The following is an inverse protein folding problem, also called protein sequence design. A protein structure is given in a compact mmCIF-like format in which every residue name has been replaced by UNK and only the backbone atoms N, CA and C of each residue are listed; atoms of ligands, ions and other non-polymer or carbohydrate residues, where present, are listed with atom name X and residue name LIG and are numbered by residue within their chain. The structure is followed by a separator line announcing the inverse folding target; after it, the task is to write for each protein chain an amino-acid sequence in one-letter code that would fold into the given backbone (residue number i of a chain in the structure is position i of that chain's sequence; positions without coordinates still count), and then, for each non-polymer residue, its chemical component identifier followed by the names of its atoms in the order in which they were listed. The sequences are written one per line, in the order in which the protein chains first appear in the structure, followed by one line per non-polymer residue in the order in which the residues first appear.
data_IF_444368813328
#
_entry.id   IF_444368813328
#
_cell.length_a   1.000
_cell.length_b   1.000
_cell.length_c   1.000
_cell.angle_alpha   90.00
_cell.angle_beta   90.00
_cell.angle_gamma   90.00
#
_symmetry.space_group_name_H-M   'P 1'
#
loop_
_entity.id
_entity.type
_entity.pdbx_description
1 polymer ?
#
# COMPACT_ATOMS: atom_id res chain seq x y z
N UNK A 1 4.30 -4.69 25.93
CA UNK A 1 3.32 -3.23 25.64
C UNK A 1 3.24 -2.74 24.52
N UNK A 2 2.36 -2.36 23.62
CA UNK A 2 2.65 -1.50 22.39
C UNK A 2 1.90 -0.08 22.17
N UNK A 3 2.05 1.02 22.15
CA UNK A 3 1.01 2.20 21.94
C UNK A 3 1.47 3.69 21.11
N UNK A 4 0.98 4.15 20.39
CA UNK A 4 0.93 5.32 19.40
C UNK A 4 0.51 6.05 20.14
N UNK A 5 1.61 7.41 20.54
CA UNK A 5 1.20 8.85 20.70
C UNK A 5 0.76 10.21 20.26
N UNK A 6 -0.34 10.36 19.46
CA UNK A 6 -0.37 11.43 18.34
C UNK A 6 0.03 12.44 18.76
N UNK A 7 0.23 13.83 18.13
CA UNK A 7 0.64 15.23 18.10
C UNK A 7 -0.47 15.70 19.06
N UNK A 8 -1.63 15.59 18.75
CA UNK A 8 -3.14 15.54 19.94
C UNK A 8 -2.96 15.23 20.74
N UNK A 9 -2.04 14.39 21.59
CA UNK A 9 -2.24 13.75 22.98
C UNK A 9 -2.88 12.34 23.15
N UNK A 10 -3.53 12.45 21.61
CA UNK A 10 -4.20 10.94 22.04
C UNK A 10 -3.68 9.57 21.74
N UNK A 11 -3.65 8.81 22.37
CA UNK A 11 -3.17 7.39 22.59
C UNK A 11 -4.01 6.31 21.95
N UNK A 12 -3.36 5.49 20.81
CA UNK A 12 -3.62 4.80 20.45
C UNK A 12 -2.99 3.16 21.27
N UNK A 13 -3.86 2.72 21.77
CA UNK A 13 -3.01 1.56 22.33
C UNK A 13 -3.48 0.05 21.30
N UNK A 14 -1.86 -0.22 21.25
CA UNK A 14 -1.80 -1.65 20.33
C UNK A 14 -1.98 -3.04 21.09
N UNK A 15 -2.57 -3.09 22.34
CA UNK A 15 -2.24 -4.00 23.10
C UNK A 15 -2.89 -5.42 22.52
N UNK A 16 -4.37 -5.08 22.45
CA UNK A 16 -4.89 -5.99 21.40
C UNK A 16 -4.87 -6.07 20.54
N UNK A 17 -4.13 -5.62 19.75
CA UNK A 17 -3.91 -5.67 18.25
C UNK A 17 -3.20 -6.90 17.73
N UNK A 18 -3.48 -7.47 16.73
CA UNK A 18 -2.87 -8.93 16.33
C UNK A 18 -1.66 -8.45 15.75
N UNK A 19 -0.93 -9.07 15.78
CA UNK A 19 0.74 -8.59 15.19
C UNK A 19 1.12 -9.40 14.09
N UNK A 20 1.43 -8.85 13.27
CA UNK A 20 2.39 -9.83 12.15
C UNK A 20 3.75 -9.14 11.81
N UNK A 21 4.53 -9.98 11.95
CA UNK A 21 6.43 -10.08 11.75
C UNK A 21 6.49 -9.30 10.23
N UNK A 22 6.92 -8.32 10.36
CA UNK A 22 7.49 -7.25 9.22
C UNK A 22 8.92 -6.70 9.18
N UNK A 23 10.03 -7.24 8.71
CA UNK A 23 11.73 -6.95 8.69
C UNK A 23 11.70 -5.57 8.12
N UNK A 24 10.78 -4.63 7.97
CA UNK A 24 10.64 -3.16 7.61
C UNK A 24 10.36 -2.38 8.95
N UNK A 25 9.83 -2.95 9.69
CA UNK A 25 8.82 -2.20 10.68
C UNK A 25 9.80 -1.86 12.00
N UNK A 26 9.74 -0.73 12.44
CA UNK A 26 9.96 -0.16 13.56
C UNK A 26 9.16 -1.23 14.53
N UNK A 27 9.91 -2.10 15.24
CA UNK A 27 9.84 -3.17 16.80
C UNK A 27 9.48 -4.29 15.94
N UNK A 28 9.30 -4.39 14.39
CA UNK A 28 9.45 -5.96 13.74
C UNK A 28 8.01 -6.31 13.35
N UNK A 29 7.24 -5.22 13.37
CA UNK A 29 5.81 -5.73 13.66
C UNK A 29 4.55 -4.54 13.00
N UNK A 30 4.17 -5.36 12.23
CA UNK A 30 2.42 -4.46 11.86
C UNK A 30 1.60 -4.69 12.88
N UNK A 31 0.78 -3.92 13.41
CA UNK A 31 -0.41 -4.28 14.57
C UNK A 31 -1.88 -3.90 13.54
N UNK A 32 -2.53 -4.84 13.75
CA UNK A 32 -4.11 -4.76 13.27
C UNK A 32 -5.19 -4.49 14.29
N UNK A 33 -6.04 -3.48 14.35
CA UNK A 33 -7.08 -3.35 14.96
C UNK A 33 -8.54 -2.97 14.62
N UNK A 34 -9.09 -2.98 15.01
CA UNK A 34 -10.48 -2.74 14.28
C UNK A 34 -10.65 -2.29 12.46
N UNK A 35 -10.26 -3.46 12.05
CA UNK A 35 -9.70 -3.33 10.52
C UNK A 35 -9.00 -2.58 9.88
N UNK A 36 -7.95 -1.73 10.87
CA UNK A 36 -7.12 -0.87 10.61
C UNK A 36 -5.43 -1.63 11.01
N UNK A 37 -4.70 -1.64 9.95
CA UNK A 37 -3.46 -1.99 9.58
C UNK A 37 -2.53 -0.57 10.35
N UNK A 38 -1.66 -0.58 10.84
CA UNK A 38 -0.67 0.24 11.61
C UNK A 38 0.83 -0.30 11.66
N UNK A 39 1.58 0.45 10.02
CA UNK A 39 2.87 -0.11 9.84
C UNK A 39 3.66 0.93 10.26
N UNK A 40 4.21 0.95 11.67
CA UNK A 40 5.38 1.75 12.47
C UNK A 40 6.78 1.71 11.25
N UNK A 41 6.90 2.71 10.78
CA UNK A 41 8.47 3.06 10.01
C UNK A 41 9.79 4.18 10.34
N UNK A 42 10.55 4.13 9.53
CA UNK A 42 11.62 4.60 9.39
C UNK A 42 11.82 5.39 8.24
N UNK A 43 10.77 6.16 7.93
CA UNK A 43 10.61 7.05 6.77
C UNK A 43 10.64 8.16 6.36
N UNK A 44 12.13 9.03 5.42
CA UNK A 44 12.60 9.87 5.19
C UNK A 44 11.42 10.89 4.48
N UNK A 45 11.25 12.11 5.17
CA UNK A 45 10.12 13.09 4.90
C UNK A 45 10.41 13.39 3.08
N UNK A 46 11.14 12.42 2.19
CA UNK A 46 11.03 12.69 1.03
C UNK A 46 9.78 11.62 0.27
N UNK A 47 9.77 10.21 1.05
CA UNK A 47 8.87 9.39 1.14
C UNK A 47 7.44 9.72 1.52
N UNK A 48 7.29 10.55 2.54
CA UNK A 48 6.12 11.44 2.93
C UNK A 48 5.08 12.04 1.92
N UNK A 49 6.10 12.74 1.70
CA UNK A 49 5.76 13.83 0.54
C UNK A 49 4.91 12.95 -1.21
N UNK A 50 6.01 11.80 -1.20
CA UNK A 50 5.59 10.88 -2.29
C UNK A 50 3.90 10.39 -2.00
N UNK A 51 3.83 9.79 -0.83
CA UNK A 51 2.81 9.24 -0.43
C UNK A 51 1.50 10.54 -0.74
N UNK A 52 1.22 11.29 0.48
CA UNK A 52 0.34 12.32 0.44
C UNK A 52 0.36 13.03 -0.81
N UNK A 53 1.07 13.35 -1.72
CA UNK A 53 0.59 13.67 -3.67
C UNK A 53 0.39 12.21 -4.17
N UNK A 54 0.66 10.91 -3.94
CA UNK A 54 -0.29 10.07 -4.60
C UNK A 54 -1.42 9.75 -4.99
N UNK A 55 -2.25 10.14 -3.54
CA UNK A 55 -3.58 10.20 -3.64
C UNK A 55 -3.73 11.43 -4.21
N UNK A 56 -3.44 13.02 -4.35
CA UNK A 56 -4.41 13.60 -3.85
C UNK A 56 -4.08 14.33 -5.61
N UNK A 57 -2.52 14.39 -5.82
CA UNK A 57 -2.50 14.70 -7.56
C UNK A 57 -3.05 13.41 -8.91
N UNK A 58 -2.88 12.26 -8.36
CA UNK A 58 -3.04 10.77 -9.22
C UNK A 58 -4.11 9.72 -9.14
N UNK A 59 -4.97 9.95 -8.34
CA UNK A 59 -6.52 9.49 -7.95
C UNK A 59 -6.06 7.97 -8.08
N UNK A 60 -5.20 7.47 -6.91
CA UNK A 60 -4.66 6.37 -6.36
C UNK A 60 -6.24 6.44 -5.63
N UNK A 61 -6.97 5.50 -5.67
CA UNK A 61 -8.06 5.40 -4.77
C UNK A 61 -7.81 5.60 -3.35
N UNK A 62 -7.73 6.45 -2.22
CA UNK A 62 -7.04 6.54 -1.36
C UNK A 62 -7.71 5.62 -0.25
N UNK A 63 -8.12 4.24 -0.38
CA UNK A 63 -8.57 3.53 0.33
C UNK A 63 -7.03 2.84 0.64
N UNK A 64 -6.67 3.80 1.91
CA UNK A 64 -5.74 2.74 2.78
C UNK A 64 -4.52 3.41 3.24
N UNK A 65 -4.26 4.46 2.92
CA UNK A 65 -2.53 5.06 3.16
C UNK A 65 -2.44 6.76 3.88
N UNK A 66 -2.76 6.77 5.18
CA UNK A 66 -2.39 7.76 6.25
C UNK A 66 -1.20 7.89 6.73
N UNK A 67 -0.69 8.53 6.42
CA UNK A 67 0.74 8.62 6.86
C UNK A 67 1.42 9.84 7.45
N UNK A 68 1.09 9.46 8.76
CA UNK A 68 1.82 10.70 10.14
C UNK A 68 2.61 10.40 10.67
N UNK A 69 3.46 11.30 11.85
CA UNK A 69 4.18 11.15 12.62
C UNK A 69 3.34 10.77 14.13
N UNK A 70 4.26 10.01 15.00
CA UNK A 70 3.71 10.11 16.32
C UNK A 70 4.86 9.34 17.15
N UNK A 71 4.99 9.47 18.34
CA UNK A 71 5.62 8.61 19.31
C UNK A 71 5.22 7.54 19.17
N UNK A 72 5.99 6.39 18.85
CA UNK A 72 5.81 4.89 19.49
C UNK A 72 6.54 4.46 19.62
N UNK A 73 5.60 3.51 21.63
CA UNK A 73 6.32 3.29 22.46
C UNK A 73 6.42 1.64 22.42
N UNK A 74 7.00 0.79 22.30
CA UNK A 74 7.17 -0.39 22.18
C UNK A 74 8.57 -1.50 23.05
N UNK A 75 7.90 -2.68 23.14
CA UNK A 75 8.73 -3.32 24.22
C UNK A 75 9.53 -4.12 22.99
N UNK A 76 10.79 -4.25 23.41
CA UNK A 76 12.27 -4.57 22.63
C UNK A 76 12.19 -6.19 23.31
N UNK A 77 12.85 -7.03 22.41
CA UNK A 77 13.12 -8.51 22.97
C UNK A 77 13.54 -8.98 24.54
N UNK A 78 14.42 -8.16 24.34
CA UNK A 78 14.87 -8.14 26.17
C UNK A 78 13.95 -7.59 26.93
N UNK A 79 12.64 -7.09 26.39
CA UNK A 79 11.98 -6.60 27.74
C UNK A 79 11.68 -5.21 28.12
N UNK A 80 12.51 -4.78 27.12
CA UNK A 80 13.10 -3.41 27.74
C UNK A 80 11.86 -2.29 26.70
N UNK A 81 11.29 -1.22 27.68
CA UNK A 81 10.61 -0.02 26.53
C UNK A 81 11.03 0.72 25.96
N UNK A 82 11.07 0.95 24.55
CA UNK A 82 11.52 1.65 23.92
C UNK A 82 10.16 3.31 23.91
N UNK A 83 10.91 4.10 23.72
CA UNK A 83 10.06 5.36 22.69
C UNK A 83 10.82 6.19 22.20
N UNK A 84 9.90 6.51 20.66
CA UNK A 84 10.87 7.29 19.64
C UNK A 84 9.90 7.85 18.91
N UNK A 85 10.15 9.12 18.20
CA UNK A 85 8.91 9.67 17.15
C UNK A 85 9.30 8.39 15.65
N UNK A 86 8.70 8.06 15.55
CA UNK A 86 7.95 7.00 14.28
C UNK A 86 7.11 8.14 12.97
N UNK A 87 7.02 7.59 12.13
CA UNK A 87 6.29 7.55 10.81
C UNK A 87 5.83 6.39 10.67
N UNK A 88 4.08 6.65 10.80
CA UNK A 88 3.12 5.71 10.60
C UNK A 88 2.81 5.45 9.35
N UNK A 89 2.72 4.73 8.91
CA UNK A 89 1.84 4.11 7.34
C UNK A 89 0.45 3.09 8.23
N UNK A 90 -0.99 3.92 8.25
CA UNK A 90 -2.36 3.55 8.11
C UNK A 90 -3.07 3.13 7.20
N UNK A 91 -3.03 1.91 7.36
CA UNK A 91 -4.11 1.52 6.54
C UNK A 91 -5.95 0.60 6.90
N UNK A 92 -6.44 0.03 6.05
CA UNK A 92 -7.59 -0.59 6.53
C UNK A 92 -6.86 -2.27 5.95
N UNK A 93 -7.55 -2.71 6.91
CA UNK A 93 -7.33 -4.41 6.89
C UNK A 93 -8.01 -4.86 5.57
N UNK A 94 -7.06 -5.57 4.37
CA UNK A 94 -7.51 -5.90 3.18
C UNK A 94 -7.79 -7.20 3.69
N UNK A 95 -9.16 -7.63 3.49
CA UNK A 95 -9.88 -9.12 4.05
C UNK A 95 -8.86 -10.04 2.69
N UNK A 96 -7.44 -10.89 3.12
CA UNK A 96 -6.82 -11.39 2.70
C UNK A 96 -7.71 -12.90 1.93
N UNK A 97 -9.09 -13.56 2.61
CA UNK A 97 -9.48 -14.33 2.14
C UNK A 97 -10.05 -14.51 0.43
N UNK A 98 -10.04 -13.66 0.22
CA UNK A 98 -10.28 -13.50 -1.89
C UNK A 98 -9.28 -12.50 -2.42
N UNK A 99 -8.28 -12.32 -1.61
CA UNK A 99 -7.57 -10.68 -2.78
C UNK A 99 -5.56 -12.07 -2.68
N UNK A 100 -4.98 -11.44 -3.24
CA UNK A 100 -4.03 -11.56 -3.52
C UNK A 100 -2.74 -10.61 -3.45
N UNK A 101 -1.66 -11.39 -2.35
CA UNK A 101 -0.84 -10.11 -2.41
C UNK A 101 0.17 -9.98 -3.99
N UNK A 102 0.36 -9.11 -5.12
CA UNK A 102 1.57 -9.02 -5.63
C UNK A 102 3.05 -7.68 -5.22
N UNK A 103 4.16 -8.27 -5.84
CA UNK A 103 5.01 -7.51 -5.67
C UNK A 103 5.97 -8.21 -7.43
N UNK A 104 5.87 -6.58 -7.80
CA UNK A 104 6.47 -6.47 -9.28
C UNK A 104 7.54 -7.61 -9.51
N UNK A 105 8.32 -6.88 -8.84
CA UNK A 105 10.25 -8.16 -8.50
C UNK A 105 10.08 -9.06 -8.58
N UNK A 106 8.96 -9.51 -8.01
CA UNK A 106 8.52 -11.17 -7.11
C UNK A 106 7.79 -11.64 -8.44
N UNK A 107 7.49 -11.38 -9.65
CA UNK A 107 6.84 -12.15 -10.16
C UNK A 107 5.30 -11.63 -10.00
N UNK A 108 4.87 -10.48 -9.24
CA UNK A 108 4.06 -9.97 -9.50
C UNK A 108 3.54 -9.54 -10.86
N UNK A 109 4.19 -9.18 -11.59
CA UNK A 109 3.94 -8.70 -12.90
C UNK A 109 3.44 -9.60 -13.45
N UNK A 110 3.63 -10.94 -13.94
CA UNK A 110 2.81 -11.83 -14.67
C UNK A 110 1.61 -12.54 -13.83
N UNK A 111 1.50 -11.81 -13.18
CA UNK A 111 0.17 -12.11 -11.83
C UNK A 111 -0.94 -11.17 -12.09
N UNK A 112 -0.35 -9.78 -12.16
CA UNK A 112 -0.99 -8.60 -12.68
C UNK A 112 -1.79 -8.86 -13.91
N UNK A 113 -1.04 -8.79 -15.06
CA UNK A 113 -1.34 -9.52 -16.44
C UNK A 113 -2.04 -10.44 -16.48
N UNK A 114 -2.29 -11.04 -15.66
CA UNK A 114 -3.39 -12.65 -15.65
C UNK A 114 -4.46 -12.23 -15.37
N UNK A 115 -4.45 -11.46 -13.90
CA UNK A 115 -5.77 -10.71 -13.76
C UNK A 115 -6.36 -9.90 -14.56
N UNK A 116 -5.73 -8.71 -14.83
CA UNK A 116 -6.12 -8.06 -16.47
C UNK A 116 -6.68 -8.81 -17.33
N UNK A 117 -6.52 -10.12 -17.89
CA UNK A 117 -6.44 -10.60 -19.03
C UNK A 117 -8.25 -11.39 -18.85
N UNK A 118 -8.44 -11.62 -17.45
CA UNK A 118 -9.59 -12.38 -17.01
C UNK A 118 -10.55 -11.21 -16.67
N UNK A 119 -10.15 -10.29 -16.65
CA UNK A 119 -11.47 -9.02 -15.97
C UNK A 119 -11.66 -8.40 -17.47
N UNK A 120 -13.17 -8.39 -17.50
CA UNK A 120 -14.19 -8.03 -18.17
C UNK A 120 -15.07 -6.87 -18.40
N UNK A 121 -15.09 -6.21 -16.83
CA UNK A 121 -15.75 -4.85 -16.59
C UNK A 121 -14.93 -3.84 -16.90
N UNK A 122 -15.80 -3.25 -17.30
CA UNK A 122 -14.74 -1.49 -18.73
C UNK A 122 -14.66 -0.63 -17.18
N UNK A 123 -15.74 -0.67 -15.87
CA UNK A 123 -15.22 0.26 -15.18
C UNK A 123 -14.14 -0.01 -14.29
N UNK A 124 -13.84 -1.84 -14.27
CA UNK A 124 -12.89 -2.36 -13.00
C UNK A 124 -11.46 -1.93 -14.20
N UNK A 125 -11.58 -2.49 -15.38
CA UNK A 125 -10.63 -1.59 -16.37
C UNK A 125 -9.83 -0.80 -16.18
N UNK A 126 -10.72 0.53 -16.10
CA UNK A 126 -10.64 2.04 -16.12
C UNK A 126 -9.67 2.28 -14.95
N UNK A 127 -10.75 1.38 -13.65
CA UNK A 127 -9.48 1.76 -12.49
C UNK A 127 -8.89 1.23 -12.08
N UNK A 128 -8.26 -0.06 -12.95
CA UNK A 128 -6.73 -0.67 -12.76
C UNK A 128 -5.93 0.12 -13.87
N UNK A 129 -6.73 1.09 -14.58
CA UNK A 129 -5.77 1.53 -16.02
C UNK A 129 -5.39 2.83 -14.63
N UNK A 130 -6.16 3.29 -13.97
CA UNK A 130 -6.16 4.72 -13.27
C UNK A 130 -4.68 4.29 -12.06
N UNK A 131 -4.99 3.44 -11.08
CA UNK A 131 -4.04 2.79 -10.22
C UNK A 131 -2.58 2.35 -10.96
N UNK A 132 -2.41 1.91 -12.38
CA UNK A 132 -1.19 1.74 -12.74
C UNK A 132 -0.55 3.14 -13.50
N UNK A 133 -1.49 3.84 -13.83
CA UNK A 133 -0.83 5.69 -14.29
C UNK A 133 -0.55 6.63 -13.02
N UNK A 134 -1.25 6.07 -12.04
CA UNK A 134 -0.39 6.77 -11.03
C UNK A 134 0.60 5.75 -9.85
N UNK A 135 0.53 4.92 -10.21
CA UNK A 135 1.86 4.18 -9.54
C UNK A 135 3.36 4.59 -10.58
N UNK A 136 3.18 4.59 -11.64
CA UNK A 136 4.36 5.52 -12.48
C UNK A 136 4.50 7.04 -12.16
N UNK A 137 3.28 7.52 -12.58
CA UNK A 137 3.36 9.20 -12.12
C UNK A 137 3.90 9.24 -10.32
N UNK A 138 3.73 8.64 -9.38
CA UNK A 138 4.36 8.48 -8.11
C UNK A 138 5.84 7.57 -7.89
N UNK A 139 6.20 7.29 -9.55
CA UNK A 139 7.64 6.96 -9.59
C UNK A 139 8.10 5.64 -8.43
N UNK A 140 6.71 5.11 -8.00
CA UNK A 140 7.04 3.69 -7.09
C UNK A 140 8.35 2.84 -7.96
N UNK A 141 8.97 2.33 -6.98
CA UNK A 141 10.45 1.72 -7.29
C UNK A 141 10.01 0.48 -7.78
N UNK A 142 9.28 -0.05 -7.21
CA UNK A 142 9.07 -1.28 -6.87
C UNK A 142 7.44 -2.10 -6.49
N UNK A 143 6.53 -1.89 -7.17
CA UNK A 143 5.07 -1.62 -6.98
C UNK A 143 4.69 -3.07 -6.40
N UNK A 144 4.10 -2.76 -4.59
CA UNK A 144 3.86 -4.15 -4.22
C UNK A 144 1.85 -3.36 -3.94
N UNK A 145 1.70 -4.67 -3.79
CA UNK A 145 0.07 -4.24 -3.36
C UNK A 145 -1.28 -5.68 -3.36
N UNK A 146 -2.29 -5.59 -3.62
CA UNK A 146 -3.27 -6.28 -3.86
C UNK A 146 -3.81 -6.08 -4.86
N UNK A 147 -4.07 -6.81 -5.37
CA UNK A 147 -5.57 -7.10 -6.40
C UNK A 147 -6.78 -7.84 -5.65
N UNK A 148 -8.39 -6.66 -5.86
CA UNK A 148 -9.38 -7.03 -5.15
C UNK A 148 -10.06 -7.80 -6.11
N UNK A 149 -10.11 -9.25 -5.93
CA UNK A 149 -11.73 -10.01 -6.59
C UNK A 149 -13.05 -9.07 -6.46
N UNK A 150 -13.42 -8.55 -5.68
CA UNK A 150 -14.52 -7.74 -4.94
C UNK A 150 -13.77 -6.46 -4.95
N UNK A 151 -14.89 -5.52 -5.11
CA UNK A 151 -15.13 -4.08 -4.72
C UNK A 151 -14.99 -2.83 -5.71
N UNK A 152 -15.34 -1.91 -5.68
CA UNK A 152 -14.58 -0.48 -6.02
C UNK A 152 -13.45 -0.94 -7.15
N UNK A 153 -12.35 -0.91 -5.54
CA UNK A 153 -10.99 -0.84 -6.17
C UNK A 153 -10.38 -1.75 -6.78
N UNK A 154 -10.04 -2.38 -7.77
CA UNK A 154 -9.28 -3.55 -8.09
C UNK A 154 -8.13 -3.85 -7.59
N UNK A 155 -7.53 -2.96 -7.60
CA UNK A 155 -5.39 -2.48 -7.07
C UNK A 155 -5.64 -1.79 -6.52
N UNK A 156 -4.87 -1.77 -5.23
CA UNK A 156 -4.94 -1.73 -4.18
C UNK A 156 -2.81 -1.65 -4.03
N UNK A 157 -2.32 -0.75 -4.30
CA UNK A 157 -0.51 -0.10 -3.74
C UNK A 157 -0.87 0.06 -2.34
N UNK A 158 0.52 -0.33 -1.87
CA UNK A 158 1.37 -0.28 -0.77
C UNK A 158 2.95 -0.51 -0.78
N UNK A 159 3.08 -0.04 -1.91
CA UNK A 159 4.71 0.14 -1.75
C UNK A 159 5.10 1.59 -1.06
N UNK A 160 6.56 1.58 -0.61
CA UNK A 160 6.84 2.54 0.17
C UNK A 160 8.04 3.09 -0.59
N UNK A 161 8.89 2.69 -1.66
CA UNK A 161 9.58 3.34 -2.14
C UNK A 161 9.88 3.56 -3.21
N UNK A 162 10.16 4.96 -3.32
CA UNK A 162 9.75 5.78 -4.66
C UNK A 162 11.04 6.19 -5.61
N UNK A 163 11.54 5.86 -6.76
CA UNK A 163 12.79 5.77 -7.19
C UNK A 163 12.41 7.24 -8.39
N UNK A 164 13.72 7.64 -8.84
CA UNK A 164 13.49 8.98 -9.98
C UNK A 164 12.89 7.98 -11.31
N UNK A 165 12.78 6.65 -11.72
CA UNK A 165 12.33 6.05 -12.87
C UNK A 165 11.56 5.21 -12.28
N UNK A 166 10.02 5.07 -12.96
CA UNK A 166 9.29 4.01 -13.18
C UNK A 166 9.89 3.00 -13.68
N UNK A 167 9.44 1.55 -12.70
CA UNK A 167 9.89 0.71 -12.98
C UNK A 167 9.39 0.13 -14.65
N UNK A 168 10.03 -0.43 -16.03
CA UNK A 168 9.31 -1.11 -17.20
C UNK A 168 8.26 -1.84 -17.06
N UNK A 169 8.02 -2.59 -16.30
CA UNK A 169 6.91 -3.45 -16.10
C UNK A 169 5.65 -2.61 -16.26
N UNK A 170 5.73 -1.64 -15.46
CA UNK A 170 4.41 -0.88 -14.83
C UNK A 170 4.16 0.08 -16.24
N UNK A 171 4.92 0.29 -17.23
CA UNK A 171 4.80 0.85 -18.68
C UNK A 171 3.97 -0.39 -19.00
N UNK A 172 4.87 -1.56 -19.10
CA UNK A 172 4.14 -2.83 -19.52
C UNK A 172 2.82 -3.11 -19.43
N UNK A 173 2.31 -3.01 -17.85
CA UNK A 173 1.02 -2.74 -17.60
C UNK A 173 0.18 -2.29 -17.86
N UNK A 174 0.26 -1.05 -17.83
CA UNK A 174 -0.38 0.14 -18.35
C UNK A 174 -0.77 0.20 -20.00
N UNK A 175 -0.05 -0.18 -20.87
CA UNK A 175 0.16 -0.93 -22.35
C UNK A 175 -0.97 -1.74 -22.26
N UNK A 176 -0.71 -3.24 -21.59
CA UNK A 176 -1.77 -4.25 -21.67
C UNK A 176 -3.04 -3.99 -21.37
N UNK A 177 -2.80 -2.91 -19.89
CA UNK A 177 -4.47 -2.83 -19.91
C UNK A 177 -5.60 -1.92 -20.87
N UNK A 178 -4.54 -1.07 -21.87
CA UNK A 178 -5.35 -0.49 -22.79
C UNK A 178 -5.66 -0.87 -23.89
N UNK A 179 -4.82 -1.97 -24.23
CA UNK A 179 -5.33 -3.06 -25.47
C UNK A 179 -6.25 -3.97 -24.89
N UNK A 180 -6.46 -4.76 -23.63
CA UNK A 180 -7.56 -5.32 -23.04
C UNK A 180 -8.63 -4.57 -23.14
N UNK A 181 -8.55 -3.42 -23.06
CA UNK A 181 -9.77 -2.33 -22.93
C UNK A 181 -10.65 -2.36 -24.20
N UNK A 182 -9.66 -1.81 -25.17
CA UNK A 182 -9.78 -1.86 -26.59
C UNK A 182 -10.44 -3.34 -27.42
N UNK A 183 -9.51 -4.50 -27.18
CA UNK A 183 -10.46 -5.83 -27.51
C UNK A 183 -11.29 -5.97 -27.14
N UNK A 184 -11.61 -5.54 -26.26
CA UNK A 184 -13.10 -5.50 -25.47
C UNK A 184 -14.03 -5.01 -26.00
N UNK A 185 -13.98 -3.65 -26.14
CA UNK A 185 -15.24 -2.65 -25.83
C UNK A 185 -15.17 -2.00 -27.28
N UNK A 186 -13.70 -2.02 -28.16
CA UNK A 186 -13.49 -1.03 -29.18
C UNK A 186 -13.96 0.41 -28.49
N UNK A 187 -13.36 1.67 -29.29
CA UNK A 187 -13.40 2.91 -28.89
C UNK A 187 -14.75 3.20 -28.39
#
# INVERSE_FOLDING_TARGET
MAEIKLKNGKIISLNEAERVRSREAKGGYLYMINNIVYKPMNLGSSVEHCFRNADVNYGLPNVYLDVFDATFSFQTANGMTRSEETTFIKMKRIDMSNNRFFQISHGGEANLRNFINIESDKERLKRILRALCAARESKLRDPQGFYLSRGSDPILFCDIHCGSTPPPEIEGLIEHTKRRMEALFGN
#
